data_IF_818283787688
#
_entry.id   IF_818283787688
#
_cell.length_a   1.000
_cell.length_b   1.000
_cell.length_c   1.000
_cell.angle_alpha   90.00
_cell.angle_beta   90.00
_cell.angle_gamma   90.00
#
_symmetry.space_group_name_H-M   'P 1'
#
loop_
_entity.id
_entity.type
_entity.pdbx_description
1 polymer ?
#
# COMPACT_ATOMS: atom_id res chain seq x y z
N UNK A 1 -1.75 -7.97 -21.73
CA UNK A 1 -3.31 -8.04 -21.44
C UNK A 1 -3.22 -9.31 -20.17
N UNK A 2 -2.08 -9.56 -19.92
CA UNK A 2 -1.94 -10.58 -18.79
C UNK A 2 -1.69 -9.77 -17.35
N UNK A 3 -1.57 -9.09 -17.15
CA UNK A 3 -0.40 -8.03 -16.54
C UNK A 3 -1.04 -8.88 -14.69
N UNK A 4 -2.50 -8.48 -14.84
CA UNK A 4 -3.07 -8.60 -13.19
C UNK A 4 -2.66 -10.67 -12.67
N UNK A 5 -2.87 -11.19 -13.70
CA UNK A 5 -2.48 -12.44 -13.80
C UNK A 5 -0.97 -12.50 -12.83
N UNK A 6 -0.20 -12.19 -13.67
CA UNK A 6 1.58 -11.99 -13.48
C UNK A 6 1.75 -11.62 -12.44
N UNK A 7 0.86 -10.54 -11.73
CA UNK A 7 1.09 -9.54 -10.30
C UNK A 7 0.56 -10.88 -9.32
N UNK A 8 -0.57 -11.54 -9.94
CA UNK A 8 -0.72 -12.22 -8.74
C UNK A 8 0.24 -13.38 -8.29
N UNK A 9 0.75 -13.86 -9.35
CA UNK A 9 1.64 -14.95 -9.43
C UNK A 9 2.95 -14.31 -8.85
N UNK A 10 3.66 -13.54 -8.79
CA UNK A 10 4.26 -12.56 -8.60
C UNK A 10 4.22 -12.32 -7.17
N UNK A 11 3.24 -12.34 -6.60
CA UNK A 11 2.88 -12.50 -5.10
C UNK A 11 2.85 -13.89 -4.25
N UNK A 12 2.95 -14.77 -5.08
CA UNK A 12 2.51 -15.95 -4.77
C UNK A 12 4.15 -16.62 -4.54
N UNK A 13 5.22 -15.76 -5.35
CA UNK A 13 6.23 -16.41 -5.18
C UNK A 13 7.14 -15.29 -3.88
N UNK A 14 6.56 -14.40 -3.44
CA UNK A 14 7.07 -13.44 -2.71
C UNK A 14 7.58 -14.17 -1.35
N UNK A 15 6.80 -15.01 -0.47
CA UNK A 15 7.18 -15.94 0.42
C UNK A 15 8.45 -17.01 0.29
N UNK A 16 8.84 -16.81 -0.81
CA UNK A 16 10.20 -17.94 -1.37
C UNK A 16 11.53 -17.31 -1.34
N UNK A 17 11.04 -15.97 -1.51
CA UNK A 17 12.26 -14.92 -1.64
C UNK A 17 13.15 -14.93 -0.43
N UNK A 18 14.31 -15.68 -0.42
CA UNK A 18 15.40 -15.67 0.93
C UNK A 18 16.16 -13.83 0.94
N UNK A 19 15.11 -12.68 1.33
CA UNK A 19 15.39 -11.41 0.77
C UNK A 19 14.60 -10.21 2.11
N UNK A 20 14.79 -9.47 2.33
CA UNK A 20 13.94 -8.16 2.93
C UNK A 20 12.60 -8.37 1.91
N UNK A 21 11.62 -8.30 2.40
CA UNK A 21 10.38 -8.18 1.28
C UNK A 21 9.36 -6.82 1.98
N UNK A 22 9.45 -5.93 0.97
CA UNK A 22 8.43 -4.60 1.18
C UNK A 22 7.15 -4.93 0.14
N UNK A 23 6.12 -4.87 0.51
CA UNK A 23 5.06 -4.42 -0.27
C UNK A 23 4.76 -2.59 -0.23
N UNK A 24 4.66 -2.11 -1.45
CA UNK A 24 4.62 -0.56 -1.19
C UNK A 24 2.94 -0.26 -1.97
N UNK A 25 2.30 0.44 -1.01
CA UNK A 25 0.83 1.04 -1.87
C UNK A 25 0.76 2.15 -1.85
N UNK A 26 0.86 3.26 -3.25
CA UNK A 26 0.70 4.35 -3.13
C UNK A 26 -0.56 4.61 -3.09
N UNK A 27 -1.12 5.59 -2.63
CA UNK A 27 -2.73 5.58 -2.29
C UNK A 27 -3.24 7.13 -2.79
N UNK A 28 -3.93 7.28 -4.07
CA UNK A 28 -4.67 8.02 -4.64
C UNK A 28 -6.42 8.08 -4.59
N UNK A 29 -6.65 9.26 -3.66
CA UNK A 29 -8.13 9.81 -3.39
C UNK A 29 -8.90 9.49 -4.77
N UNK A 30 -9.93 8.96 -4.33
CA UNK A 30 -10.98 8.82 -5.51
C UNK A 30 -10.59 7.71 -6.80
N UNK A 31 -9.51 7.41 -6.47
CA UNK A 31 -9.00 5.98 -7.32
C UNK A 31 -8.74 4.43 -6.91
N UNK A 32 -8.21 4.65 -5.72
CA UNK A 32 -7.73 3.21 -4.86
C UNK A 32 -7.78 2.94 -3.57
N UNK A 33 -8.07 4.41 -3.15
CA UNK A 33 -8.65 4.19 -1.28
C UNK A 33 -10.01 3.50 -0.87
N UNK A 34 -10.01 2.18 -1.17
CA UNK A 34 -11.24 1.34 -1.56
C UNK A 34 -11.07 0.08 -1.25
N UNK A 35 -11.95 -0.80 -0.95
CA UNK A 35 -11.69 -2.46 0.13
C UNK A 35 -10.61 -2.27 0.75
N UNK A 36 -10.11 -2.18 1.87
CA UNK A 36 -8.96 -2.25 2.35
C UNK A 36 -9.07 -3.30 2.91
N UNK A 37 -9.94 -4.79 2.86
CA UNK A 37 -9.51 -6.26 2.87
C UNK A 37 -9.14 -6.55 2.13
N UNK A 38 -9.37 -6.20 0.45
CA UNK A 38 -8.61 -6.57 -0.92
C UNK A 38 -7.03 -6.65 -0.68
N UNK A 39 -7.08 -5.12 0.16
CA UNK A 39 -5.66 -5.16 0.32
C UNK A 39 -4.61 -6.08 1.67
N UNK A 40 -5.46 -6.22 2.29
CA UNK A 40 -5.39 -7.00 3.37
C UNK A 40 -4.92 -8.80 2.84
N UNK A 41 -5.98 -9.57 2.04
CA UNK A 41 -5.66 -10.74 0.94
C UNK A 41 -4.25 -10.48 0.82
N UNK A 42 -4.11 -9.39 -0.08
CA UNK A 42 -2.91 -9.46 -1.25
C UNK A 42 -1.56 -9.57 -0.03
N UNK A 43 -1.19 -8.83 1.04
CA UNK A 43 -0.87 -8.45 1.73
C UNK A 43 -0.48 -10.38 2.72
N UNK A 44 -1.45 -10.69 3.10
CA UNK A 44 -1.54 -11.94 3.73
C UNK A 44 -1.11 -13.00 2.43
N UNK A 45 -1.17 -12.76 1.60
CA UNK A 45 -0.86 -13.99 0.71
C UNK A 45 1.09 -13.62 0.22
N UNK A 46 1.23 -12.59 -0.12
CA UNK A 46 2.59 -11.93 0.10
C UNK A 46 3.64 -12.36 1.46
N UNK A 47 3.11 -12.30 2.17
CA UNK A 47 3.99 -12.18 3.22
C UNK A 47 5.08 -11.06 3.42
N UNK A 48 5.06 -10.22 3.38
CA UNK A 48 6.95 -9.25 3.03
C UNK A 48 6.85 -9.35 4.59
N UNK A 49 8.24 -8.58 4.66
CA UNK A 49 8.78 -8.45 6.21
C UNK A 49 7.73 -6.85 6.42
N UNK A 50 7.40 -5.81 5.69
CA UNK A 50 6.89 -4.87 5.66
C UNK A 50 6.04 -4.14 4.44
N UNK A 51 5.17 -3.53 4.98
CA UNK A 51 3.82 -3.02 4.24
C UNK A 51 3.73 -1.21 4.28
N UNK A 52 4.28 -0.65 2.95
CA UNK A 52 4.00 0.85 3.27
C UNK A 52 2.90 1.05 2.41
N UNK A 53 2.29 1.69 3.06
CA UNK A 53 1.09 2.23 3.15
C UNK A 53 0.99 4.14 2.73
N UNK A 54 1.75 4.81 1.55
CA UNK A 54 2.21 5.39 0.75
C UNK A 54 1.10 6.55 0.46
N UNK A 55 1.15 7.89 0.84
CA UNK A 55 0.23 9.13 -0.42
C UNK A 55 1.17 8.97 -1.58
N UNK A 56 0.23 9.14 -2.39
CA UNK A 56 0.36 9.22 -4.27
C UNK A 56 0.89 11.04 -3.43
N UNK A 57 2.16 11.28 -4.06
CA UNK A 57 2.58 12.62 -4.11
C UNK A 57 2.24 13.66 -5.62
N UNK A 58 1.65 14.91 -5.80
CA UNK A 58 1.44 15.21 -6.93
C UNK A 58 2.87 16.21 -7.24
N UNK A 59 3.90 15.72 -7.91
CA UNK A 59 4.86 16.38 -7.71
C UNK A 59 5.29 15.23 -9.48
N UNK A 60 5.83 16.44 -10.24
CA UNK A 60 6.93 15.92 -11.24
C UNK A 60 5.29 15.73 -12.69
N UNK A 61 5.68 14.54 -13.42
CA UNK A 61 4.73 14.09 -14.49
C UNK A 61 3.55 13.48 -14.17
N UNK A 62 3.58 13.49 -12.78
CA UNK A 62 2.05 13.01 -12.07
C UNK A 62 0.83 14.37 -12.08
N UNK A 63 1.76 15.16 -12.17
CA UNK A 63 0.51 16.19 -12.14
C UNK A 63 -0.17 16.52 -13.23
N UNK A 64 0.39 15.90 -14.40
CA UNK A 64 -0.44 15.81 -15.88
C UNK A 64 -1.91 14.64 -15.71
N UNK A 65 -1.39 13.78 -14.71
CA UNK A 65 -2.45 12.60 -14.75
C UNK A 65 -3.51 12.28 -13.95
N UNK A 66 -2.89 13.15 -12.30
CA UNK A 66 -4.05 13.34 -11.81
C UNK A 66 -3.99 14.46 -10.96
N UNK A 67 -5.33 15.22 -10.39
CA UNK A 67 -5.11 16.48 -9.93
C UNK A 67 -4.90 16.74 -8.40
N UNK A 68 -4.44 17.67 -7.66
CA UNK A 68 -3.82 17.56 -6.25
C UNK A 68 -4.80 17.29 -5.61
N UNK A 69 -6.27 17.19 -5.55
CA UNK A 69 -6.38 17.04 -5.04
C UNK A 69 -6.73 15.39 -4.82
N UNK A 70 -6.62 14.74 -5.77
CA UNK A 70 -6.21 12.85 -5.67
C UNK A 70 -5.01 12.87 -4.31
N UNK A 71 -4.27 13.73 -3.73
CA UNK A 71 -3.02 13.27 -3.03
C UNK A 71 -4.18 13.50 -2.04
N UNK A 72 -3.91 12.20 -0.97
CA UNK A 72 -4.62 12.00 0.53
C UNK A 72 -3.76 12.59 1.16
N UNK A 73 -3.96 13.47 2.49
CA UNK A 73 -3.63 14.13 3.68
C UNK A 73 -3.22 12.74 4.68
N UNK A 74 -2.01 12.91 5.37
CA UNK A 74 -1.96 11.74 6.33
C UNK A 74 -2.78 11.04 7.45
N UNK A 75 -3.81 12.17 7.51
CA UNK A 75 -4.73 11.38 8.43
C UNK A 75 -5.30 10.02 7.42
N UNK A 76 -6.06 10.75 6.65
CA UNK A 76 -6.58 9.86 5.75
C UNK A 76 -5.68 8.44 5.27
N UNK A 77 -4.35 8.89 4.95
CA UNK A 77 -3.52 7.63 4.65
C UNK A 77 -3.75 6.77 5.77
N UNK A 78 -3.51 7.10 7.14
CA UNK A 78 -3.06 6.60 8.60
C UNK A 78 -4.58 5.64 8.68
N UNK A 79 -6.12 6.38 8.35
CA UNK A 79 -7.08 5.76 8.49
C UNK A 79 -7.53 4.23 7.75
N UNK A 80 -6.37 4.87 6.25
CA UNK A 80 -6.68 3.53 5.51
C UNK A 80 -5.31 1.88 5.90
N UNK A 81 -4.45 3.11 6.41
CA UNK A 81 -3.51 1.66 6.70
C UNK A 81 -4.21 0.85 8.44
N UNK A 82 -4.69 1.59 9.31
CA UNK A 82 -5.52 0.94 10.21
C UNK A 82 -6.95 -0.02 10.07
N UNK A 83 -7.61 0.34 8.66
CA UNK A 83 -8.64 -0.52 7.99
C UNK A 83 -7.70 -1.59 7.74
N UNK A 84 -6.65 -1.39 6.75
CA UNK A 84 -6.00 -2.78 5.97
C UNK A 84 -5.44 -3.88 7.44
N UNK A 85 -5.20 -2.94 8.58
CA UNK A 85 -4.45 -3.58 10.11
C UNK A 85 -5.73 -4.72 10.60
N UNK A 86 -6.69 -4.05 10.51
CA UNK A 86 -7.70 -4.91 11.06
C UNK A 86 -7.85 -5.55 10.08
N UNK A 87 -7.52 -6.01 9.39
CA UNK A 87 -8.44 -7.36 8.12
C UNK A 87 -6.76 -8.42 7.60
N UNK A 88 -6.26 -7.94 8.21
CA UNK A 88 -4.26 -8.89 8.62
C UNK A 88 -3.87 -9.15 9.57
N UNK A 89 -2.54 -9.66 9.68
CA UNK A 89 -2.30 -10.32 11.11
C UNK A 89 -0.83 -9.25 11.46
N UNK A 90 -0.89 -8.02 10.09
CA UNK A 90 0.17 -6.67 10.35
C UNK A 90 -0.24 -5.76 10.56
N UNK A 91 0.49 -5.10 11.47
CA UNK A 91 -0.01 -3.82 12.41
C UNK A 91 1.00 -2.60 12.37
N UNK A 92 0.43 -1.49 12.41
CA UNK A 92 1.25 -0.33 12.38
C UNK A 92 2.49 -0.50 13.21
N UNK A 93 3.46 -0.05 13.21
CA UNK A 93 4.94 0.25 13.04
C UNK A 93 5.55 1.47 13.45
N UNK A 94 5.52 1.73 12.77
CA UNK A 94 5.63 3.86 12.31
C UNK A 94 5.16 4.41 11.39
N UNK A 95 5.12 5.78 11.36
CA UNK A 95 4.77 6.93 10.55
C UNK A 95 5.47 7.86 10.28
N UNK A 96 5.44 8.58 8.70
CA UNK A 96 6.57 9.39 8.84
C UNK A 96 5.33 10.35 7.72
N UNK A 97 5.34 11.44 8.84
CA UNK A 97 4.34 12.89 7.97
C UNK A 97 4.70 13.62 7.04
N UNK A 98 5.80 13.53 6.65
CA UNK A 98 6.95 14.77 5.80
C UNK A 98 6.11 13.61 4.66
N UNK A 99 6.38 12.24 4.38
CA UNK A 99 6.53 11.88 3.28
C UNK A 99 5.12 10.56 2.93
N UNK A 100 4.13 11.60 4.34
CA UNK A 100 2.75 11.04 4.02
C UNK A 100 2.99 9.26 4.55
N UNK A 101 3.38 8.53 5.04
CA UNK A 101 3.63 6.98 5.16
C UNK A 101 3.08 6.36 6.22
N UNK A 102 2.44 5.43 6.35
CA UNK A 102 2.47 4.45 7.55
C UNK A 102 3.23 3.06 6.91
N UNK A 103 3.84 2.21 8.24
CA UNK A 103 4.56 1.17 8.20
C UNK A 103 4.02 0.66 9.33
N UNK A 104 3.54 -0.65 8.37
CA UNK A 104 3.13 -1.90 8.39
C UNK A 104 3.86 -3.45 8.85
N UNK A 105 3.84 -3.92 9.64
CA UNK A 105 4.82 -5.34 10.26
C UNK A 105 3.93 -6.01 10.98
N UNK A 106 4.35 -7.41 10.39
CA UNK A 106 4.01 -8.66 11.24
C UNK A 106 4.44 -8.75 12.49
#
# INVERSE_FOLDING_TARGET
KDGWKKINESLELFPSLDCRKVLRLTLAKGLNMKDPEKYAKLIERAEPNFCEVKAFMHVGEAQKRLPRNAMPLMEEVKSFAEKIANHCSYRIKDEDLDSRVVLLEK
#
